data_IF_741741376648
#
_entry.id   IF_741741376648
#
_cell.length_a   1.000
_cell.length_b   1.000
_cell.length_c   1.000
_cell.angle_alpha   90.00
_cell.angle_beta   90.00
_cell.angle_gamma   90.00
#
_symmetry.space_group_name_H-M   'P 1'
#
loop_
_entity.id
_entity.type
_entity.pdbx_description
1 polymer ?
#
# COMPACT_ATOMS: atom_id res chain seq x y z
N UNK A 1 -38.71 35.57 13.71
CA UNK A 1 -39.77 35.10 13.23
C UNK A 1 -39.61 35.21 11.81
N UNK A 2 -39.61 33.32 11.18
CA UNK A 2 -40.50 33.65 10.51
C UNK A 2 -40.25 33.62 8.88
N UNK A 3 -39.79 32.32 7.70
CA UNK A 3 -40.29 31.26 7.97
C UNK A 3 -39.68 30.62 6.74
N UNK A 4 -39.09 29.25 7.13
CA UNK A 4 -39.41 28.69 5.45
C UNK A 4 -40.10 27.63 5.08
N UNK A 5 -40.70 28.34 3.75
CA UNK A 5 -41.55 27.66 2.72
C UNK A 5 -41.63 28.27 1.71
N UNK A 6 -41.50 26.67 0.84
CA UNK A 6 -42.73 25.92 -0.03
C UNK A 6 -41.89 24.61 -0.30
N UNK A 7 -42.36 23.65 -0.07
CA UNK A 7 -42.07 22.65 -0.10
C UNK A 7 -43.50 22.31 -2.04
N UNK A 8 -42.99 22.12 -3.04
CA UNK A 8 -44.00 21.51 -3.93
C UNK A 8 -43.08 20.29 -4.87
N UNK A 9 -43.60 19.28 -4.70
CA UNK A 9 -43.29 17.83 -5.45
C UNK A 9 -44.24 18.14 -6.58
N UNK A 10 -43.56 18.10 -8.01
CA UNK A 10 -44.39 17.15 -9.02
C UNK A 10 -43.77 17.08 -10.09
N UNK A 11 -43.33 15.53 -9.98
CA UNK A 11 -42.61 14.94 -11.48
C UNK A 11 -42.05 13.64 -11.23
N UNK A 12 -43.29 12.80 -11.16
CA UNK A 12 -43.45 11.64 -11.46
C UNK A 12 -43.26 11.14 -13.02
N UNK A 13 -42.90 9.93 -13.35
CA UNK A 13 -41.77 9.74 -14.59
C UNK A 13 -42.29 8.99 -15.66
N UNK A 14 -42.10 9.00 -16.85
CA UNK A 14 -42.33 8.27 -18.20
C UNK A 14 -41.63 7.91 -18.72
N UNK A 15 -41.16 6.95 -19.23
CA UNK A 15 -39.80 6.28 -20.43
C UNK A 15 -39.13 5.14 -19.60
N UNK A 16 -40.05 4.09 -18.92
CA UNK A 16 -39.59 3.03 -19.16
C UNK A 16 -40.25 1.78 -20.33
N UNK A 17 -39.61 2.21 -21.26
CA UNK A 17 -39.85 1.33 -22.31
C UNK A 17 -39.28 -0.27 -22.12
N UNK A 18 -39.96 -0.97 -22.41
CA UNK A 18 -39.64 -2.52 -22.23
C UNK A 18 -38.88 -2.93 -23.29
N UNK A 19 -37.93 -3.59 -22.67
CA UNK A 19 -37.13 -4.59 -23.97
C UNK A 19 -37.17 -5.87 -23.22
N UNK A 20 -38.24 -6.19 -24.13
CA UNK A 20 -38.30 -8.00 -24.12
C UNK A 20 -37.42 -9.13 -25.40
N UNK A 21 -36.29 -8.66 -24.97
CA UNK A 21 -35.01 -9.35 -25.69
C UNK A 21 -34.03 -9.93 -24.89
N UNK A 22 -34.37 -10.71 -23.65
CA UNK A 22 -33.26 -11.62 -23.11
C UNK A 22 -33.19 -12.63 -24.04
N UNK A 23 -31.89 -12.72 -24.91
CA UNK A 23 -31.75 -14.21 -25.78
C UNK A 23 -30.09 -13.76 -25.51
N UNK A 24 -29.43 -14.02 -25.36
CA UNK A 24 -28.14 -14.92 -25.82
C UNK A 24 -26.67 -13.37 -25.64
N UNK A 25 -25.78 -13.28 -24.65
CA UNK A 25 -24.28 -12.69 -24.82
C UNK A 25 -23.25 -13.50 -23.58
N UNK A 26 -22.88 -14.26 -23.93
CA UNK A 26 -22.02 -15.05 -22.55
C UNK A 26 -21.62 -13.81 -21.35
N UNK A 27 -21.42 -14.26 -20.18
CA UNK A 27 -20.57 -13.91 -19.13
C UNK A 27 -19.29 -13.93 -19.44
N UNK A 28 -18.73 -12.50 -19.27
CA UNK A 28 -17.38 -12.54 -19.27
C UNK A 28 -16.90 -12.25 -17.89
N UNK A 29 -16.55 -13.69 -17.58
CA UNK A 29 -16.19 -13.86 -16.42
C UNK A 29 -14.55 -13.58 -16.55
N UNK A 30 -13.97 -12.41 -16.22
CA UNK A 30 -12.57 -12.36 -16.58
C UNK A 30 -12.04 -12.83 -15.55
N UNK A 31 -11.22 -13.88 -15.62
CA UNK A 31 -10.36 -14.73 -14.94
C UNK A 31 -9.51 -13.59 -14.05
N UNK A 32 -9.54 -13.51 -13.17
CA UNK A 32 -8.26 -13.00 -12.05
C UNK A 32 -7.48 -13.99 -12.04
N UNK A 33 -6.03 -13.66 -12.43
CA UNK A 33 -4.87 -14.33 -12.28
C UNK A 33 -5.07 -14.55 -11.14
N UNK A 34 -4.58 -16.01 -10.70
CA UNK A 34 -4.17 -16.98 -9.80
C UNK A 34 -2.85 -16.17 -9.28
N UNK A 35 -3.56 -15.41 -7.41
CA UNK A 35 -1.94 -14.52 -7.08
C UNK A 35 -0.72 -15.39 -7.75
N UNK A 36 -0.47 -16.81 -8.03
CA UNK A 36 0.82 -17.50 -8.01
C UNK A 36 1.12 -17.03 -9.60
N UNK A 37 0.48 -16.55 -10.56
CA UNK A 37 0.74 -15.92 -11.91
C UNK A 37 1.44 -14.33 -11.35
N UNK A 38 0.53 -13.71 -11.20
CA UNK A 38 0.92 -12.34 -10.37
C UNK A 38 2.12 -12.01 -9.78
N UNK A 39 2.47 -13.23 -9.00
CA UNK A 39 3.99 -13.08 -8.24
C UNK A 39 5.40 -13.40 -9.63
N UNK A 40 5.31 -13.97 -10.31
CA UNK A 40 6.17 -14.60 -11.51
C UNK A 40 6.53 -13.73 -12.22
N UNK A 41 5.75 -12.40 -12.26
CA UNK A 41 5.38 -11.43 -13.20
C UNK A 41 6.03 -10.01 -12.58
N UNK A 42 5.78 -9.88 -11.21
CA UNK A 42 6.34 -9.03 -10.56
C UNK A 42 7.94 -8.98 -10.88
N UNK A 43 7.95 -10.62 -9.91
CA UNK A 43 9.22 -11.05 -10.43
C UNK A 43 10.08 -10.78 -11.37
N UNK A 44 9.56 -11.07 -12.69
CA UNK A 44 10.23 -10.32 -14.14
C UNK A 44 11.00 -9.37 -14.48
N UNK A 45 9.56 -8.54 -14.50
CA UNK A 45 10.08 -6.48 -14.46
C UNK A 45 11.58 -6.30 -13.39
N UNK A 46 11.48 -6.44 -12.12
CA UNK A 46 12.51 -6.60 -11.25
C UNK A 46 13.70 -7.41 -11.77
N UNK A 47 14.15 -8.43 -12.31
CA UNK A 47 14.99 -9.04 -13.12
C UNK A 47 16.02 -8.29 -13.78
N UNK A 48 15.23 -7.20 -14.61
CA UNK A 48 15.83 -6.33 -15.69
C UNK A 48 16.69 -5.51 -15.22
N UNK A 49 16.60 -4.79 -13.80
CA UNK A 49 16.73 -3.96 -12.86
C UNK A 49 18.07 -4.58 -11.97
N UNK A 50 17.95 -5.99 -12.13
CA UNK A 50 19.08 -6.40 -10.42
C UNK A 50 20.17 -6.71 -11.13
N UNK A 51 20.48 -6.42 -12.09
CA UNK A 51 21.74 -7.09 -12.90
C UNK A 51 22.70 -5.85 -12.71
N UNK A 52 22.53 -4.58 -12.16
CA UNK A 52 23.53 -3.57 -11.61
C UNK A 52 23.57 -3.48 -10.55
N UNK A 53 23.05 -3.90 -9.69
CA UNK A 53 23.58 -4.03 -8.04
C UNK A 53 23.73 -5.25 -7.34
N UNK A 54 24.63 -6.06 -7.82
CA UNK A 54 25.11 -7.30 -6.92
C UNK A 54 26.56 -7.37 -6.64
N UNK A 55 26.39 -6.57 -5.13
CA UNK A 55 27.70 -6.75 -4.52
C UNK A 55 27.33 -7.02 -3.11
N UNK A 56 27.09 -8.94 -2.51
CA UNK A 56 27.33 -9.29 -1.33
C UNK A 56 26.73 -8.44 -0.10
N UNK A 57 25.75 -9.26 0.54
CA UNK A 57 24.83 -9.10 1.71
C UNK A 57 25.54 -9.94 2.71
N UNK A 58 26.45 -9.95 3.91
CA UNK A 58 26.71 -10.94 4.64
C UNK A 58 26.20 -10.57 5.80
N UNK A 59 25.83 -11.67 6.66
CA UNK A 59 25.23 -11.90 7.43
C UNK A 59 25.45 -11.67 9.19
N UNK A 60 25.12 -10.40 8.98
CA UNK A 60 24.79 -9.45 10.24
C UNK A 60 23.33 -9.49 10.07
N UNK A 61 22.12 -9.79 9.66
CA UNK A 61 21.73 -9.76 8.04
C UNK A 61 20.41 -8.99 7.92
N UNK A 62 19.22 -9.11 9.52
CA UNK A 62 18.31 -8.87 9.72
C UNK A 62 17.78 -7.62 9.61
N UNK A 63 18.00 -6.58 10.50
CA UNK A 63 18.12 -4.90 10.32
C UNK A 63 18.84 -4.40 9.05
N UNK A 64 19.94 -4.46 9.07
CA UNK A 64 20.34 -4.05 7.63
C UNK A 64 19.73 -4.39 6.52
N UNK A 65 19.43 -5.23 6.15
CA UNK A 65 18.87 -6.28 4.83
C UNK A 65 17.72 -5.21 5.06
N UNK A 66 16.35 -5.15 6.76
CA UNK A 66 15.16 -4.42 6.27
C UNK A 66 15.05 -2.96 6.18
N UNK A 67 16.46 -2.69 6.76
CA UNK A 67 16.73 -1.37 5.96
C UNK A 67 16.51 -0.79 4.71
N UNK A 68 17.48 -1.53 4.21
CA UNK A 68 17.62 -1.88 2.63
C UNK A 68 16.40 -1.73 1.91
N UNK A 69 15.41 -3.00 1.72
CA UNK A 69 14.57 -3.37 2.15
C UNK A 69 13.50 -2.33 1.47
N UNK A 70 13.01 -1.68 2.95
CA UNK A 70 12.61 -0.73 2.94
C UNK A 70 12.68 0.83 2.42
N UNK A 71 14.43 1.25 1.97
CA UNK A 71 14.56 2.21 1.02
C UNK A 71 14.29 1.82 -0.15
N UNK A 72 14.07 0.87 -0.58
CA UNK A 72 14.20 0.32 -2.03
C UNK A 72 12.64 0.34 -2.37
N UNK A 73 11.31 -0.36 -1.17
CA UNK A 73 10.32 -0.48 -1.06
C UNK A 73 10.03 1.56 -1.49
N UNK A 74 10.43 2.55 -0.66
CA UNK A 74 10.38 3.56 -0.80
C UNK A 74 10.90 4.29 -2.04
N UNK A 75 11.71 3.99 -2.76
CA UNK A 75 12.43 4.42 -4.33
C UNK A 75 11.35 3.91 -4.76
N UNK A 76 10.63 2.79 -5.14
CA UNK A 76 9.34 2.29 -6.00
C UNK A 76 8.51 2.89 -5.92
N UNK A 77 7.87 3.22 -4.64
CA UNK A 77 7.04 4.42 -4.30
C UNK A 77 7.12 5.56 -4.94
N UNK A 78 8.10 6.01 -5.32
CA UNK A 78 8.09 7.47 -6.06
C UNK A 78 8.15 7.10 -7.20
N UNK A 79 8.91 5.87 -7.78
CA UNK A 79 9.08 5.65 -9.36
C UNK A 79 7.09 5.47 -9.68
N UNK A 80 6.77 4.81 -9.01
CA UNK A 80 5.31 4.92 -9.19
C UNK A 80 4.60 5.92 -9.34
N UNK A 81 4.77 7.12 -7.88
CA UNK A 81 3.95 8.13 -7.45
C UNK A 81 4.30 8.88 -9.03
N UNK A 82 5.28 9.11 -9.62
CA UNK A 82 5.78 10.13 -10.83
C UNK A 82 5.07 9.19 -12.10
N UNK A 83 4.23 7.96 -12.00
CA UNK A 83 3.50 7.89 -13.33
C UNK A 83 1.43 7.96 -12.98
N UNK A 84 0.98 8.28 -11.91
CA UNK A 84 0.23 8.68 -11.84
C UNK A 84 -0.43 10.05 -12.76
N UNK A 85 -1.89 10.07 -12.61
CA UNK A 85 -2.45 11.01 -13.97
C UNK A 85 -1.98 12.27 -13.32
N UNK A 86 -2.10 13.34 -14.31
CA UNK A 86 -2.38 14.66 -13.65
C UNK A 86 -3.40 15.39 -13.12
N UNK A 87 -4.56 14.55 -12.53
CA UNK A 87 -5.42 15.14 -11.82
C UNK A 87 -5.54 15.35 -10.41
N UNK A 88 -6.21 16.78 -10.12
CA UNK A 88 -6.66 16.60 -8.43
C UNK A 88 -6.72 15.57 -7.71
N UNK A 89 -7.14 15.01 -8.07
CA UNK A 89 -7.69 13.79 -6.69
C UNK A 89 -6.34 12.64 -7.18
N UNK A 90 -6.03 12.17 -7.84
CA UNK A 90 -4.41 11.61 -7.83
C UNK A 90 -3.32 12.43 -7.88
N UNK A 91 -3.17 13.49 -7.65
CA UNK A 91 -2.46 14.45 -7.10
C UNK A 91 -2.27 14.45 -5.46
N UNK A 92 -3.67 14.63 -4.58
CA UNK A 92 -3.93 13.77 -3.50
C UNK A 92 -3.01 12.76 -2.96
N UNK A 93 -3.51 11.86 -4.10
CA UNK A 93 -2.97 10.01 -3.30
C UNK A 93 -1.75 10.10 -3.80
N UNK A 94 -1.30 10.86 -4.47
CA UNK A 94 0.43 10.53 -4.88
C UNK A 94 1.27 11.33 -3.87
N UNK A 95 0.69 12.35 -3.70
CA UNK A 95 1.21 13.46 -2.03
C UNK A 95 1.31 12.18 -0.73
N UNK A 96 -0.19 11.62 -0.11
CA UNK A 96 -0.04 10.81 0.51
C UNK A 96 0.73 9.41 0.66
N UNK A 97 0.55 8.77 -1.00
CA UNK A 97 1.40 7.46 -1.03
C UNK A 97 2.80 7.73 -0.61
N UNK A 98 3.10 8.71 -1.15
CA UNK A 98 5.12 9.76 -1.32
C UNK A 98 5.14 9.21 0.37
N UNK A 99 4.57 10.36 0.74
CA UNK A 99 4.60 10.31 2.75
C UNK A 99 4.59 9.18 3.45
N UNK A 100 3.79 8.23 3.21
CA UNK A 100 3.93 7.07 3.60
C UNK A 100 4.86 6.43 3.79
N UNK A 101 5.06 5.86 1.75
CA UNK A 101 6.25 5.08 1.43
C UNK A 101 7.43 5.45 2.00
N UNK A 102 7.32 6.75 1.66
CA UNK A 102 9.02 7.11 2.22
C UNK A 102 9.35 6.82 4.37
N UNK A 103 7.99 7.63 4.99
CA UNK A 103 7.63 7.12 6.19
C UNK A 103 8.40 5.73 6.90
N UNK A 104 8.02 4.65 5.80
CA UNK A 104 8.38 3.17 6.61
C UNK A 104 9.70 3.12 6.30
N UNK A 105 10.13 3.97 5.30
CA UNK A 105 11.57 3.47 5.48
C UNK A 105 12.72 4.36 6.66
N UNK A 106 12.19 5.55 6.45
CA UNK A 106 12.55 6.90 7.48
C UNK A 106 12.53 6.25 8.57
N UNK A 107 11.21 5.90 9.51
CA UNK A 107 10.70 5.17 10.73
C UNK A 107 11.43 4.14 11.17
N UNK A 108 11.74 3.49 9.94
CA UNK A 108 12.44 2.29 10.77
C UNK A 108 13.60 2.58 10.91
N UNK A 109 14.15 3.01 9.79
CA UNK A 109 15.76 3.80 10.29
C UNK A 109 16.11 4.76 11.59
N UNK A 110 14.86 5.13 12.15
CA UNK A 110 14.91 5.77 13.18
C UNK A 110 14.66 4.88 14.99
N UNK A 111 13.63 3.52 14.24
CA UNK A 111 13.37 3.16 15.14
C UNK A 111 14.92 1.92 15.75
N UNK A 112 15.64 1.76 14.36
CA UNK A 112 16.61 1.11 15.09
C UNK A 112 18.36 2.24 15.66
N UNK A 113 17.93 2.98 16.13
CA UNK A 113 18.49 3.70 16.56
C UNK A 113 17.75 4.48 17.59
N UNK A 114 16.78 3.51 18.23
CA UNK A 114 16.13 3.63 19.50
C UNK A 114 17.28 3.72 20.89
N UNK A 115 17.13 4.70 21.90
CA UNK A 115 17.80 4.17 22.98
C UNK A 115 17.13 3.48 24.19
N UNK A 116 16.25 3.04 23.45
CA UNK A 116 15.57 2.04 24.55
C UNK A 116 14.26 1.26 24.18
N UNK A 117 14.28 0.14 24.76
CA UNK A 117 13.78 -1.08 23.88
C UNK A 117 11.85 -0.41 23.74
N UNK A 118 11.40 0.50 24.58
CA UNK A 118 10.50 1.11 24.80
C UNK A 118 10.15 1.93 23.81
N UNK A 119 11.24 2.74 23.45
CA UNK A 119 11.13 4.02 22.39
C UNK A 119 11.64 3.04 20.87
N UNK A 120 12.34 1.97 21.11
CA UNK A 120 12.04 1.17 19.76
C UNK A 120 10.99 0.80 19.36
N UNK A 121 9.96 -0.09 20.65
CA UNK A 121 8.68 -0.43 20.30
C UNK A 121 7.37 0.12 20.11
N UNK A 122 8.05 1.56 20.52
CA UNK A 122 6.80 2.71 19.99
C UNK A 122 7.02 3.52 18.78
N UNK A 123 8.33 3.64 17.66
CA UNK A 123 8.64 3.90 16.76
C UNK A 123 8.09 2.85 15.37
N UNK A 124 8.41 1.55 16.53
CA UNK A 124 7.89 0.22 15.54
C UNK A 124 6.36 0.22 15.22
N UNK A 125 5.54 0.78 16.09
CA UNK A 125 4.29 0.98 15.82
C UNK A 125 4.03 2.33 14.52
N UNK A 126 4.85 3.09 14.52
CA UNK A 126 4.75 4.60 13.69
C UNK A 126 4.85 3.79 12.33
N UNK A 127 6.28 2.83 12.37
CA UNK A 127 6.37 2.23 10.50
C UNK A 127 5.42 0.91 10.32
N UNK A 128 4.52 0.50 11.56
CA UNK A 128 3.16 -0.49 11.11
C UNK A 128 2.37 0.62 10.26
N UNK A 129 1.77 1.91 11.05
CA UNK A 129 0.68 2.37 10.85
C UNK A 129 1.46 3.17 9.58
N UNK A 130 2.82 3.59 8.97
CA UNK A 130 3.16 4.24 7.84
C UNK A 130 2.93 2.84 6.59
N UNK A 131 3.13 1.86 6.92
CA UNK A 131 2.69 0.71 5.96
C UNK A 131 1.18 0.56 5.57
N UNK A 132 0.60 0.54 6.82
CA UNK A 132 -0.95 -0.08 6.57
C UNK A 132 -1.60 1.69 5.21
N UNK A 133 -1.23 2.51 5.82
CA UNK A 133 -1.42 3.92 5.23
C UNK A 133 -1.12 3.57 3.29
N UNK A 134 0.06 3.36 3.39
CA UNK A 134 0.86 2.64 2.42
C UNK A 134 -0.21 1.64 1.51
N UNK A 135 -0.56 0.71 2.25
CA UNK A 135 -1.19 -0.15 1.22
C UNK A 135 -2.81 0.24 0.83
N UNK A 136 -3.21 1.13 1.60
CA UNK A 136 -4.24 1.93 1.65
C UNK A 136 -4.21 2.64 0.47
N UNK A 137 -3.36 3.09 0.30
CA UNK A 137 -3.13 4.27 -1.12
C UNK A 137 -2.38 3.24 -2.26
N UNK A 138 -2.27 3.11 -2.41
CA UNK A 138 -2.01 1.54 -3.32
C UNK A 138 -3.11 1.09 -3.21
N UNK A 139 -3.76 0.72 -2.87
CA UNK A 139 -5.19 -0.43 -3.43
C UNK A 139 -6.25 0.72 -4.02
N UNK A 140 -6.02 1.90 -3.72
CA UNK A 140 -6.89 3.50 -4.58
C UNK A 140 -6.13 3.54 -5.53
N UNK A 141 -5.20 3.61 -5.85
CA UNK A 141 -4.34 3.80 -7.10
C UNK A 141 -4.54 2.24 -7.87
N UNK A 142 -4.83 0.93 -7.39
CA UNK A 142 -5.03 0.00 -8.25
C UNK A 142 -6.41 -0.23 -8.74
N UNK A 143 -8.01 0.43 -7.76
CA UNK A 143 -8.79 0.54 -7.85
C UNK A 143 -8.91 1.66 -8.76
N UNK A 144 -8.71 2.31 -9.12
CA UNK A 144 -8.88 3.56 -9.94
C UNK A 144 -7.83 3.36 -11.66
N UNK A 145 -7.42 2.53 -11.50
CA UNK A 145 -6.64 1.77 -12.82
C UNK A 145 -5.26 2.67 -12.78
N UNK A 146 -4.78 3.52 -11.75
CA UNK A 146 -4.13 4.78 -12.25
C UNK A 146 -2.27 4.15 -12.17
N UNK A 147 -1.77 4.61 -12.49
CA UNK A 147 -0.41 4.57 -12.62
C UNK A 147 0.35 3.05 -13.32
N UNK A 148 1.48 2.99 -13.04
CA UNK A 148 1.67 1.77 -13.95
C UNK A 148 1.04 0.21 -13.74
N UNK A 149 0.92 -0.43 -14.44
CA UNK A 149 -0.07 -1.74 -14.48
C UNK A 149 1.08 -3.26 -13.73
N UNK A 150 2.02 -2.88 -13.76
CA UNK A 150 3.17 -3.68 -13.72
C UNK A 150 3.90 -3.50 -11.96
N UNK A 151 3.73 -1.87 -11.83
CA UNK A 151 4.24 -1.74 -10.17
C UNK A 151 3.17 -1.71 -9.98
N UNK A 152 2.40 -1.41 -9.47
CA UNK A 152 1.16 -1.07 -8.86
C UNK A 152 0.74 -2.31 -7.46
N UNK A 153 1.18 -3.33 -8.77
CA UNK A 153 0.83 -4.77 -7.74
C UNK A 153 1.96 -5.25 -6.63
N UNK A 154 3.02 -4.96 -8.03
CA UNK A 154 4.37 -5.42 -6.86
C UNK A 154 4.47 -4.54 -5.56
N UNK A 155 3.68 -3.29 -5.25
CA UNK A 155 4.23 -2.30 -4.41
C UNK A 155 2.67 -3.04 -3.06
N UNK A 156 2.35 -3.13 -3.55
CA UNK A 156 0.79 -3.76 -2.97
C UNK A 156 1.28 -4.64 -1.98
N UNK A 157 1.68 -5.97 -2.79
CA UNK A 157 2.28 -7.35 -2.39
C UNK A 157 3.38 -6.69 -1.15
N UNK A 158 4.11 -6.10 -1.92
CA UNK A 158 5.35 -5.54 -0.58
C UNK A 158 4.94 -4.69 0.40
N UNK A 159 4.08 -3.69 0.55
CA UNK A 159 3.54 -3.01 1.50
C UNK A 159 3.00 -4.41 2.43
N UNK A 160 1.84 -4.84 2.07
CA UNK A 160 1.48 -6.42 2.69
C UNK A 160 2.62 -7.20 3.65
N UNK A 161 3.75 -7.52 2.77
CA UNK A 161 4.43 -8.03 3.57
C UNK A 161 5.30 -7.35 4.54
N UNK A 162 5.82 -6.25 3.80
CA UNK A 162 6.33 -4.95 4.98
C UNK A 162 5.33 -4.78 6.57
N UNK A 163 4.16 -4.84 6.03
CA UNK A 163 2.79 -4.65 7.12
C UNK A 163 3.43 -5.80 8.22
N UNK A 164 2.71 -6.83 7.41
CA UNK A 164 3.03 -8.18 7.99
C UNK A 164 4.12 -8.46 9.42
N UNK A 165 5.74 -8.10 8.43
CA UNK A 165 6.79 -8.08 9.19
C UNK A 165 6.56 -7.15 10.24
N UNK A 166 6.10 -5.66 10.11
CA UNK A 166 6.39 -4.99 11.23
C UNK A 166 4.72 -5.09 12.42
N UNK A 167 4.05 -5.77 11.81
CA UNK A 167 3.37 -6.46 12.71
C UNK A 167 3.29 -7.55 13.62
N UNK A 168 4.17 -8.47 13.31
CA UNK A 168 4.92 -9.48 14.18
C UNK A 168 6.22 -9.03 14.98
N UNK A 169 6.80 -7.81 14.50
CA UNK A 169 7.81 -7.16 15.16
C UNK A 169 7.66 -6.65 16.42
N UNK A 170 6.34 -6.31 16.31
CA UNK A 170 5.44 -4.90 16.91
C UNK A 170 5.27 -6.00 18.32
N UNK A 171 4.54 -7.05 18.20
CA UNK A 171 3.81 -8.45 18.97
C UNK A 171 5.32 -8.58 19.98
N UNK A 172 6.58 -8.91 19.18
CA UNK A 172 7.36 -9.66 19.66
C UNK A 172 8.00 -8.55 20.34
N UNK A 173 8.33 -7.34 20.13
CA UNK A 173 9.07 -6.20 21.17
C UNK A 173 8.14 -5.70 22.22
N UNK A 174 6.97 -5.77 22.43
CA UNK A 174 5.70 -5.84 23.22
C UNK A 174 6.06 -6.70 24.28
N UNK A 175 6.17 -8.02 23.87
CA UNK A 175 5.94 -9.65 24.74
C UNK A 175 7.09 -9.05 25.35
N UNK A 176 8.34 -8.66 24.84
CA UNK A 176 10.25 -8.63 25.48
C UNK A 176 9.82 -7.93 26.56
N UNK A 177 9.28 -6.16 26.34
CA UNK A 177 9.15 -4.87 27.46
C UNK A 177 8.24 -5.84 28.25
N UNK A 178 7.55 -6.07 28.43
CA UNK A 178 6.22 -6.61 29.45
C UNK A 178 7.00 -8.10 30.30
N UNK A 179 8.15 -8.56 30.01
CA UNK A 179 8.50 -9.49 30.56
C UNK A 179 10.16 -8.65 30.82
N UNK A 180 10.78 -8.14 30.71
CA UNK A 180 11.67 -7.23 31.46
C UNK A 180 11.46 -6.39 32.53
N UNK A 181 10.23 -5.37 32.63
CA UNK A 181 9.17 -5.14 33.38
C UNK A 181 9.23 -5.47 34.99
N UNK A 182 8.93 -7.12 34.84
CA UNK A 182 8.47 -8.12 35.62
C UNK A 182 9.75 -8.67 36.65
N UNK A 183 10.98 -8.77 35.91
CA UNK A 183 11.64 -9.03 37.10
C UNK A 183 12.38 -7.51 37.61
#
# INVERSE_FOLDING_TARGET
>A
MTGWQDGRMAGGPEGLQDCSTCRGAGGVERDLPSARRIENRCNRGLRVWVRGVQREITVDETAEALKARTKQFAMKVLDFVDTLPRTSSAASVSHQLARAGLGVAGNYRSACRGRSHAEFTARLGIVLEEADETELWLDIAHRRNWGSPELCPCLLDESRQLRAIFSRACVTARSRERSAGRR
#
